data_IF_681744295485
#
_entry.id   IF_681744295485
#
_cell.length_a   1.000
_cell.length_b   1.000
_cell.length_c   1.000
_cell.angle_alpha   90.00
_cell.angle_beta   90.00
_cell.angle_gamma   90.00
#
_symmetry.space_group_name_H-M   'P 1'
#
loop_
_entity.id
_entity.type
_entity.pdbx_description
1 polymer ?
#
# COMPACT_ATOMS: atom_id res chain seq x y z
N UNK A 1 4.31 -2.72 15.44
CA UNK A 1 4.22 -2.89 14.62
C UNK A 1 3.62 -2.71 12.98
N UNK A 2 2.40 -2.59 13.25
CA UNK A 2 1.75 -2.11 11.82
C UNK A 2 2.23 -0.32 11.98
N UNK A 3 2.35 0.40 12.64
CA UNK A 3 2.75 1.92 12.76
C UNK A 3 4.30 1.44 11.68
N UNK A 4 4.79 0.99 11.70
CA UNK A 4 6.40 0.70 11.03
C UNK A 4 6.15 0.33 9.90
N UNK A 5 5.44 -0.34 9.25
CA UNK A 5 4.26 -0.91 7.92
C UNK A 5 3.72 0.26 7.14
N UNK A 6 3.12 1.07 7.72
CA UNK A 6 2.83 2.28 6.94
C UNK A 6 3.93 3.01 6.54
N UNK A 7 4.73 3.23 7.85
CA UNK A 7 5.53 4.03 7.27
C UNK A 7 6.76 3.76 6.49
N UNK A 8 7.06 2.45 5.97
CA UNK A 8 7.78 1.59 5.24
C UNK A 8 7.27 1.49 3.87
N UNK A 9 5.99 1.72 3.95
CA UNK A 9 4.90 1.71 2.54
C UNK A 9 4.90 2.60 2.18
N UNK A 10 4.89 4.13 3.27
CA UNK A 10 4.54 5.15 2.58
C UNK A 10 6.12 5.85 2.07
N UNK A 11 7.06 5.48 2.53
CA UNK A 11 8.51 5.92 2.30
C UNK A 11 8.72 4.75 1.12
N UNK A 12 8.38 3.86 0.63
CA UNK A 12 8.50 3.01 -0.94
C UNK A 12 7.83 3.82 -1.92
N UNK A 13 6.52 4.32 -1.60
CA UNK A 13 6.27 5.16 -2.04
C UNK A 13 6.60 6.72 -2.41
N UNK A 14 6.58 7.51 -1.70
CA UNK A 14 7.61 8.71 -1.41
C UNK A 14 9.24 8.50 -2.32
N UNK A 15 10.02 7.42 -1.93
CA UNK A 15 10.82 7.33 -3.13
C UNK A 15 10.71 6.45 -4.62
N UNK A 16 9.50 5.80 -4.68
CA UNK A 16 8.91 5.56 -5.78
C UNK A 16 8.67 6.88 -6.75
N UNK A 17 7.96 7.65 -6.57
CA UNK A 17 7.78 9.20 -7.17
C UNK A 17 9.07 10.20 -7.25
N UNK A 18 9.54 10.24 -6.30
CA UNK A 18 10.36 11.09 -6.45
C UNK A 18 11.71 10.39 -6.85
N UNK A 19 12.35 9.71 -6.88
CA UNK A 19 13.14 8.80 -7.96
C UNK A 19 12.59 8.70 -9.25
N UNK A 20 11.27 8.21 -9.75
CA UNK A 20 10.89 8.27 -10.83
C UNK A 20 10.56 9.56 -11.87
N UNK A 21 10.27 10.80 -10.85
CA UNK A 21 10.43 12.12 -11.50
C UNK A 21 11.92 12.59 -11.91
N UNK A 22 12.67 11.89 -10.79
CA UNK A 22 13.78 13.10 -11.27
C UNK A 22 14.80 11.89 -12.54
N UNK A 23 14.77 11.24 -12.31
CA UNK A 23 14.78 9.98 -13.55
C UNK A 23 14.37 10.38 -14.89
N UNK A 24 13.27 10.97 -15.00
CA UNK A 24 12.63 11.92 -15.99
C UNK A 24 12.57 13.25 -16.32
N UNK A 25 13.19 13.85 -16.07
CA UNK A 25 12.94 15.22 -15.75
C UNK A 25 13.05 16.05 -17.24
N UNK A 26 13.88 15.56 -18.81
CA UNK A 26 13.49 15.96 -19.33
C UNK A 26 12.19 15.74 -19.68
N UNK A 27 11.42 14.66 -19.87
CA UNK A 27 10.44 14.31 -20.33
C UNK A 27 9.22 15.49 -19.58
N UNK A 28 9.67 15.50 -18.13
CA UNK A 28 8.75 16.75 -17.42
C UNK A 28 9.02 18.33 -18.04
N UNK A 29 9.92 18.46 -17.96
CA UNK A 29 10.42 19.65 -18.91
C UNK A 29 9.72 20.08 -20.09
N UNK A 30 9.28 18.43 -20.87
CA UNK A 30 8.76 18.67 -22.11
C UNK A 30 7.67 18.51 -22.31
N UNK A 31 6.38 18.04 -21.21
CA UNK A 31 5.25 18.39 -20.60
C UNK A 31 5.25 19.30 -20.21
N UNK A 32 5.98 20.23 -19.82
CA UNK A 32 5.03 21.76 -19.37
C UNK A 32 5.59 22.60 -20.57
N UNK A 33 6.30 22.33 -21.67
CA UNK A 33 6.44 23.25 -22.96
C UNK A 33 4.96 23.23 -23.82
N UNK A 34 4.85 21.67 -23.60
CA UNK A 34 4.03 20.96 -24.39
C UNK A 34 2.84 20.81 -24.33
N UNK A 35 2.42 20.76 -23.16
CA UNK A 35 1.11 20.49 -22.41
C UNK A 35 0.69 18.48 -22.33
N UNK A 36 0.51 18.46 -21.10
CA UNK A 36 0.38 17.48 -20.15
C UNK A 36 -0.38 15.99 -21.64
N UNK A 37 -1.27 16.62 -22.15
CA UNK A 37 -2.05 15.78 -23.41
C UNK A 37 -1.18 15.72 -24.19
N UNK A 38 -0.37 16.08 -25.01
CA UNK A 38 0.56 16.12 -26.10
C UNK A 38 1.36 15.19 -25.62
N UNK A 39 1.49 14.45 -24.66
CA UNK A 39 2.15 12.98 -24.39
C UNK A 39 1.32 12.07 -24.06
N UNK A 40 0.00 12.15 -24.22
CA UNK A 40 -0.93 10.64 -24.32
C UNK A 40 -1.41 10.01 -26.09
N UNK A 41 -0.17 9.00 -26.42
CA UNK A 41 -0.81 8.43 -27.92
C UNK A 41 -2.67 8.37 -27.76
N UNK A 42 -2.66 8.57 -29.32
CA UNK A 42 -4.32 8.41 -29.43
C UNK A 42 -3.96 7.22 -29.73
N UNK A 43 -5.73 6.57 -29.53
CA UNK A 43 -6.04 5.15 -29.38
C UNK A 43 -5.52 4.25 -30.45
N UNK A 44 -4.97 3.13 -30.32
CA UNK A 44 -4.28 2.15 -31.23
C UNK A 44 -2.91 2.42 -31.88
N UNK A 45 -2.11 3.37 -31.88
CA UNK A 45 -0.27 3.68 -31.61
C UNK A 45 0.14 3.26 -30.93
N UNK A 46 1.61 2.51 -31.10
CA UNK A 46 2.29 2.08 -30.22
C UNK A 46 2.50 3.10 -29.56
N UNK A 47 3.38 2.82 -27.73
CA UNK A 47 3.37 3.55 -26.97
C UNK A 47 4.52 4.55 -27.12
N UNK A 48 4.50 5.62 -26.75
CA UNK A 48 5.79 6.63 -26.98
C UNK A 48 6.29 6.52 -25.85
N UNK A 49 7.51 6.90 -26.21
CA UNK A 49 8.59 7.15 -24.59
C UNK A 49 7.68 7.58 -23.67
N UNK A 50 7.26 8.86 -24.02
CA UNK A 50 6.48 9.94 -22.99
C UNK A 50 5.17 8.81 -22.18
N UNK A 51 4.55 8.70 -22.76
CA UNK A 51 3.43 7.49 -22.73
C UNK A 51 3.89 6.27 -21.18
N UNK A 52 4.87 5.70 -21.37
CA UNK A 52 5.90 4.86 -20.65
C UNK A 52 6.49 5.88 -19.16
N UNK A 53 6.86 7.23 -19.91
CA UNK A 53 7.30 8.02 -18.06
C UNK A 53 6.04 8.06 -17.87
N UNK A 54 4.75 8.86 -17.97
CA UNK A 54 3.73 9.02 -17.52
C UNK A 54 3.29 7.38 -16.26
N UNK A 55 2.86 6.58 -17.14
CA UNK A 55 2.91 5.48 -16.11
C UNK A 55 3.85 5.20 -15.10
N UNK A 56 5.15 5.11 -15.64
CA UNK A 56 6.41 5.13 -14.66
C UNK A 56 6.13 6.47 -13.21
N UNK A 57 5.74 7.46 -13.73
CA UNK A 57 5.78 8.31 -12.68
C UNK A 57 4.56 8.88 -12.13
N UNK A 58 3.09 9.71 -13.04
CA UNK A 58 1.93 9.77 -12.23
C UNK A 58 0.94 8.85 -12.34
N UNK A 59 0.82 7.80 -13.65
CA UNK A 59 0.04 6.95 -13.37
C UNK A 59 1.06 5.73 -12.71
N UNK A 60 1.49 5.70 -11.97
CA UNK A 60 2.38 4.52 -11.01
C UNK A 60 1.80 4.41 -9.73
N UNK A 61 1.84 3.43 -9.44
CA UNK A 61 1.55 2.57 -7.90
C UNK A 61 1.88 3.81 -6.90
N UNK A 62 3.09 4.73 -6.99
CA UNK A 62 3.49 5.14 -5.84
C UNK A 62 2.50 5.98 -4.67
N UNK A 63 1.80 6.60 -5.70
CA UNK A 63 0.69 7.49 -4.83
C UNK A 63 0.29 6.96 -4.00
N UNK A 64 -0.75 5.74 -4.52
CA UNK A 64 -1.83 4.73 -3.76
C UNK A 64 -0.49 4.10 -2.78
N UNK A 65 0.36 3.45 -2.96
CA UNK A 65 1.33 3.15 -1.75
C UNK A 65 1.54 4.42 -0.55
N UNK A 66 2.06 5.84 -1.21
CA UNK A 66 2.15 7.20 -0.07
C UNK A 66 0.51 6.97 0.58
N UNK A 67 -0.67 7.05 -0.10
CA UNK A 67 -1.68 7.63 0.73
C UNK A 67 -1.65 5.67 1.83
N UNK A 68 -1.77 4.72 1.46
CA UNK A 68 -2.17 3.65 2.02
C UNK A 68 -1.07 3.62 3.28
N UNK A 69 -0.14 3.60 3.21
CA UNK A 69 1.23 4.12 3.95
C UNK A 69 1.11 4.89 5.26
N UNK A 70 0.70 5.94 4.76
CA UNK A 70 0.09 7.26 5.69
C UNK A 70 -1.34 6.53 6.31
N UNK A 71 -2.68 6.49 6.03
CA UNK A 71 -3.72 5.72 6.43
C UNK A 71 -3.60 4.59 7.49
N UNK A 72 -2.46 3.76 7.13
CA UNK A 72 -1.81 2.61 8.01
C UNK A 72 -1.32 3.39 8.97
N UNK A 73 -0.07 4.10 8.86
CA UNK A 73 0.87 4.76 10.04
C UNK A 73 -0.45 5.58 10.61
N UNK A 74 -1.23 6.38 10.27
CA UNK A 74 -2.48 6.97 10.88
C UNK A 74 -3.57 6.25 11.82
N UNK A 75 -3.73 5.23 11.36
CA UNK A 75 -4.91 4.16 11.93
C UNK A 75 -4.07 4.10 13.19
N UNK A 76 -2.59 3.20 12.90
CA UNK A 76 -1.76 2.35 14.38
C UNK A 76 -1.75 3.48 15.13
N UNK A 77 -1.35 4.62 14.94
CA UNK A 77 -1.06 6.20 15.29
C UNK A 77 -1.83 6.37 16.93
N UNK A 78 -3.24 6.24 16.14
CA UNK A 78 -4.69 6.33 16.43
C UNK A 78 -4.83 5.21 17.68
N UNK A 79 -4.16 3.85 17.79
CA UNK A 79 -4.69 2.46 18.60
C UNK A 79 -5.45 1.83 17.87
N UNK A 80 -5.91 1.91 16.13
CA UNK A 80 -6.46 1.61 15.38
C UNK A 80 -6.10 0.11 15.17
N UNK A 81 -6.58 -0.71 14.84
CA UNK A 81 -6.54 -1.56 14.26
C UNK A 81 -6.48 -2.37 12.34
N UNK A 82 -5.30 -2.23 11.85
CA UNK A 82 -5.51 -2.24 10.24
C UNK A 82 -5.76 -3.96 10.16
N UNK A 83 -6.84 -3.74 9.48
CA UNK A 83 -7.15 -5.34 8.89
C UNK A 83 -6.54 -6.30 8.02
N UNK A 84 -6.47 -7.52 8.28
CA UNK A 84 -5.65 -8.45 7.85
C UNK A 84 -5.39 -8.07 6.23
N UNK A 85 -7.10 -8.41 5.48
CA UNK A 85 -6.86 -8.17 4.10
C UNK A 85 -5.58 -7.52 3.94
N UNK A 86 -5.60 -6.14 4.23
CA UNK A 86 -4.94 -5.06 3.59
C UNK A 86 -3.80 -5.44 3.04
N UNK A 87 -3.12 -6.14 4.26
CA UNK A 87 -1.62 -6.91 4.09
C UNK A 87 -1.64 -8.10 3.20
N UNK A 88 -2.70 -8.86 2.99
CA UNK A 88 -2.86 -9.73 1.92
C UNK A 88 -2.63 -8.95 0.42
N UNK A 89 -3.65 -8.06 0.17
CA UNK A 89 -3.66 -7.36 -0.90
C UNK A 89 -2.29 -6.84 -1.51
N UNK A 90 -1.75 -5.96 -0.43
CA UNK A 90 -0.43 -5.99 -0.62
C UNK A 90 0.55 -7.05 -0.90
N UNK A 91 0.31 -7.83 -0.34
CA UNK A 91 1.16 -8.78 -0.39
C UNK A 91 1.48 -9.73 -2.02
N UNK A 92 0.12 -10.13 -2.09
CA UNK A 92 -0.18 -10.44 -3.16
C UNK A 92 -0.30 -9.99 -4.81
N UNK A 93 -0.16 -8.02 -4.42
CA UNK A 93 0.21 -7.47 -5.62
C UNK A 93 1.87 -7.27 -5.94
N UNK A 94 2.78 -7.10 -4.65
CA UNK A 94 3.55 -6.74 -4.57
C UNK A 94 4.56 -8.34 -5.29
N UNK A 95 4.19 -9.68 -4.84
CA UNK A 95 4.51 -10.86 -5.77
C UNK A 95 4.32 -10.87 -7.17
N UNK A 96 3.05 -10.48 -7.43
CA UNK A 96 2.40 -10.65 -9.29
C UNK A 96 3.45 -9.46 -9.88
N UNK A 97 3.89 -7.96 -9.05
CA UNK A 97 4.65 -7.53 -9.81
C UNK A 97 6.47 -7.47 -9.58
N UNK A 98 7.15 -8.53 -8.40
CA UNK A 98 8.27 -8.72 -8.76
C UNK A 98 8.40 -10.28 -9.92
N UNK A 99 7.08 -10.98 -10.27
CA UNK A 99 7.01 -12.09 -10.95
C UNK A 99 7.10 -11.34 -13.10
N UNK A 100 5.90 -10.35 -12.97
CA UNK A 100 5.96 -9.49 -14.33
C UNK A 100 6.99 -8.93 -14.54
N UNK A 101 7.29 -7.95 -13.57
CA UNK A 101 8.74 -7.18 -13.47
C UNK A 101 9.97 -7.52 -12.85
N UNK A 102 10.89 -8.06 -13.63
CA UNK A 102 12.13 -8.64 -12.88
C UNK A 102 12.89 -8.07 -12.80
N UNK A 103 13.12 -6.42 -13.02
CA UNK A 103 13.60 -5.46 -12.65
C UNK A 103 12.93 -4.85 -11.61
N UNK A 104 12.03 -5.17 -10.84
CA UNK A 104 11.56 -3.77 -9.88
C UNK A 104 11.61 -4.49 -8.86
N UNK A 105 11.91 -3.79 -7.68
CA UNK A 105 12.24 -4.45 -6.33
C UNK A 105 10.79 -4.54 -5.78
N UNK A 106 9.80 -5.13 -6.39
CA UNK A 106 8.32 -5.31 -5.94
C UNK A 106 8.50 -6.05 -4.48
N UNK A 107 9.44 -6.85 -4.72
CA UNK A 107 9.26 -7.65 -3.13
C UNK A 107 9.84 -7.36 -2.04
N UNK A 108 9.94 -5.78 -2.13
CA UNK A 108 10.14 -5.03 -0.70
C UNK A 108 9.05 -4.16 0.01
N UNK A 109 7.78 -4.57 -0.76
CA UNK A 109 6.33 -4.23 -0.33
C UNK A 109 6.15 -5.88 0.36
N UNK A 110 6.74 -6.76 0.22
CA UNK A 110 6.46 -7.93 1.38
C UNK A 110 7.16 -7.81 2.61
N UNK A 111 7.49 -6.99 2.86
CA UNK A 111 7.88 -6.85 4.30
C UNK A 111 6.92 -5.92 5.35
N UNK A 112 6.06 -4.62 4.59
CA UNK A 112 5.07 -3.99 5.38
C UNK A 112 4.22 -4.84 5.18
N UNK A 113 3.65 -5.60 3.94
CA UNK A 113 2.49 -6.37 4.06
C UNK A 113 2.46 -7.60 5.13
N UNK A 114 3.64 -8.42 5.86
CA UNK A 114 3.68 -8.99 6.18
C UNK A 114 3.56 -8.72 7.99
N UNK A 115 4.19 -7.83 8.28
CA UNK A 115 3.92 -6.28 9.55
C UNK A 115 2.66 -6.35 9.37
N UNK A 116 1.66 -5.70 8.81
CA UNK A 116 0.34 -5.82 8.68
C UNK A 116 -0.81 -7.00 9.22
N UNK A 117 -0.32 -8.29 8.33
CA UNK A 117 -0.82 -9.36 8.53
C UNK A 117 -0.54 -9.44 9.82
N UNK A 118 0.60 -9.72 10.51
CA UNK A 118 1.03 -10.21 12.19
C UNK A 118 0.62 -9.37 12.93
N UNK A 119 0.62 -8.09 12.92
CA UNK A 119 -0.31 -7.12 13.58
C UNK A 119 -1.80 -6.87 13.95
N UNK A 120 -2.60 -7.56 12.84
CA UNK A 120 -4.15 -8.27 12.90
C UNK A 120 -3.96 -9.42 13.57
N UNK A 121 -3.58 -10.14 13.74
CA UNK A 121 -3.35 -11.10 13.93
C UNK A 121 -3.13 -11.45 15.75
N UNK A 122 -2.37 -10.90 15.65
CA UNK A 122 -1.72 -10.71 17.58
C UNK A 122 -2.95 -9.92 18.36
N UNK A 123 -4.25 -8.80 17.98
CA UNK A 123 -5.00 -8.05 18.61
C UNK A 123 -5.97 -8.89 18.52
N UNK A 124 -6.34 -9.78 17.59
CA UNK A 124 -7.71 -10.43 17.46
C UNK A 124 -7.87 -11.44 18.24
N UNK A 125 -6.46 -12.09 19.08
CA UNK A 125 -6.23 -13.20 20.08
C UNK A 125 -6.37 -12.62 21.04
N UNK A 126 -5.99 -11.40 21.45
CA UNK A 126 -6.25 -10.72 22.63
C UNK A 126 -7.41 -10.37 22.68
N UNK A 127 -8.73 -10.14 21.72
CA UNK A 127 -10.25 -9.84 22.08
C UNK A 127 -10.80 -11.17 22.27
N UNK A 128 -10.41 -12.59 21.61
CA UNK A 128 -10.96 -13.66 22.01
C UNK A 128 -10.76 -14.13 23.52
N UNK A 129 -9.40 -13.70 24.11
CA UNK A 129 -9.45 -13.99 25.20
C UNK A 129 -10.36 -13.70 26.63
N UNK A 130 -10.80 -12.07 26.26
CA UNK A 130 -11.59 -11.37 27.01
C UNK A 130 -12.94 -11.72 27.03
N UNK A 131 -13.58 -12.62 26.51
CA UNK A 131 -14.92 -13.06 26.89
C UNK A 131 -15.37 -13.97 28.12
N UNK A 132 -15.58 -13.37 29.14
CA UNK A 132 -16.06 -14.32 30.29
C UNK A 132 -17.21 -15.26 29.60
N UNK A 133 -17.54 -16.40 30.47
CA UNK A 133 -18.78 -16.50 29.72
C UNK A 133 -19.70 -16.23 30.82
N UNK A 134 -20.77 -16.36 30.31
CA UNK A 134 -22.06 -15.69 30.62
C UNK A 134 -23.00 -17.07 30.78
N UNK A 135 -22.30 -18.12 32.04
CA UNK A 135 -23.26 -19.25 32.24
C UNK A 135 -23.22 -19.54 33.73
N UNK A 136 -23.19 -18.43 34.58
CA UNK A 136 -23.09 -18.71 36.09
C UNK A 136 -24.39 -18.13 36.67
N UNK A 137 -25.43 -17.15 35.73
CA UNK A 137 -26.31 -16.57 36.52
C UNK A 137 -27.56 -17.05 36.15
N UNK A 138 -28.05 -18.34 36.36
CA UNK A 138 -29.09 -19.32 35.94
C UNK A 138 -29.58 -19.91 36.71
N UNK A 139 -29.36 -19.80 38.23
CA UNK A 139 -29.38 -21.14 39.03
C UNK A 139 -29.27 -20.25 40.56
N UNK A 140 -30.01 -19.45 41.10
CA UNK A 140 -30.69 -19.08 42.54
C UNK A 140 -32.02 -17.82 42.45
N UNK A 141 -33.04 -18.28 42.35
CA UNK A 141 -34.14 -17.94 43.08
C UNK A 141 -35.25 -18.93 42.85
N UNK A 142 -35.87 -19.58 43.73
CA UNK A 142 -36.02 -19.27 45.08
C UNK A 142 -36.99 -19.65 45.56
N UNK A 143 -37.26 -20.77 46.56
CA UNK A 143 -38.25 -20.79 47.21
C UNK A 143 -39.79 -21.58 46.83
#
# INVERSE_FOLDING_TARGET
MTRLAGILLAALGAIHIVLTTALNLDSWARWTGAGLWASVAPPGGAPSGDQYVLWLTLGSFGVPLLVLGLVVAGTARRGGVVPAYVGWVVGAWALLLSIVLVAVPGWLALVPAALIVRGARHRGSVSRVGTPSRSTLDGRRGT
#
